data_IF_248742524744
#
_entry.id   IF_248742524744
#
_cell.length_a   1.000
_cell.length_b   1.000
_cell.length_c   1.000
_cell.angle_alpha   90.00
_cell.angle_beta   90.00
_cell.angle_gamma   90.00
#
_symmetry.space_group_name_H-M   'P 1'
#
loop_
_entity.id
_entity.type
_entity.pdbx_description
1 polymer ?
#
# COMPACT_ATOMS: atom_id res chain seq x y z
N UNK A 1 -23.24 1.39 -55.75
CA UNK A 1 -24.74 1.75 -56.04
C UNK A 1 -25.23 0.56 -55.32
N UNK A 2 -26.86 1.15 -54.51
CA UNK A 2 -27.39 0.11 -53.93
C UNK A 2 -28.19 -0.66 -54.69
N UNK A 3 -28.67 -2.18 -54.46
CA UNK A 3 -29.93 -2.96 -54.29
C UNK A 3 -29.69 -3.74 -54.33
N UNK A 4 -30.29 -4.45 -53.06
CA UNK A 4 -30.91 -6.09 -53.21
C UNK A 4 -32.25 -6.21 -52.21
N UNK A 5 -33.19 -6.54 -53.14
CA UNK A 5 -34.14 -7.34 -52.18
C UNK A 5 -34.30 -8.40 -52.30
N UNK A 6 -35.00 -9.01 -51.21
CA UNK A 6 -35.46 -10.15 -50.89
C UNK A 6 -36.37 -10.20 -49.89
N UNK A 7 -37.71 -10.01 -50.04
CA UNK A 7 -38.65 -10.58 -49.11
C UNK A 7 -38.66 -12.10 -49.12
N UNK A 8 -39.08 -13.30 -48.06
CA UNK A 8 -39.86 -14.28 -47.91
C UNK A 8 -39.58 -14.73 -46.63
N UNK A 9 -40.82 -14.77 -45.92
CA UNK A 9 -40.94 -15.20 -44.50
C UNK A 9 -41.16 -16.90 -44.67
N UNK A 10 -40.66 -17.76 -43.94
CA UNK A 10 -41.27 -19.25 -43.71
C UNK A 10 -41.24 -19.67 -42.38
N UNK A 11 -42.50 -19.20 -41.46
CA UNK A 11 -42.69 -19.34 -40.61
C UNK A 11 -42.77 -21.66 -40.42
N UNK A 12 -42.39 -21.82 -39.59
CA UNK A 12 -42.61 -23.26 -39.31
C UNK A 12 -42.60 -23.21 -37.51
N UNK A 13 -44.00 -23.72 -36.86
CA UNK A 13 -44.07 -23.44 -35.73
C UNK A 13 -43.81 -24.96 -35.46
N UNK A 14 -43.38 -24.58 -34.42
CA UNK A 14 -43.83 -26.30 -33.37
C UNK A 14 -42.36 -27.20 -32.94
N UNK A 15 -41.37 -27.03 -31.74
CA UNK A 15 -41.59 -27.94 -30.49
C UNK A 15 -40.94 -27.44 -29.62
N UNK A 16 -41.97 -27.08 -28.25
CA UNK A 16 -41.31 -26.77 -27.21
C UNK A 16 -40.17 -28.25 -26.27
N UNK A 17 -39.38 -28.06 -26.16
CA UNK A 17 -38.65 -28.73 -24.75
C UNK A 17 -38.27 -27.63 -23.85
N UNK A 18 -38.66 -27.51 -22.61
CA UNK A 18 -37.93 -27.17 -21.18
C UNK A 18 -36.62 -27.11 -20.92
N UNK A 19 -36.28 -26.09 -20.78
CA UNK A 19 -34.75 -25.91 -20.46
C UNK A 19 -34.87 -24.45 -19.92
N UNK A 20 -35.63 -24.21 -18.64
CA UNK A 20 -34.80 -22.71 -17.88
C UNK A 20 -33.62 -23.47 -17.27
N UNK A 21 -32.09 -22.69 -17.70
CA UNK A 21 -31.18 -22.53 -17.20
C UNK A 21 -31.53 -20.98 -16.24
N UNK A 22 -32.12 -21.12 -14.82
CA UNK A 22 -31.59 -20.08 -14.53
C UNK A 22 -30.23 -20.19 -13.76
N UNK A 23 -29.35 -19.42 -14.85
CA UNK A 23 -28.21 -19.48 -13.84
C UNK A 23 -27.90 -18.81 -12.80
N UNK A 24 -28.03 -19.23 -12.02
CA UNK A 24 -27.67 -18.58 -10.52
C UNK A 24 -26.40 -18.55 -10.63
N UNK A 25 -25.44 -17.29 -10.96
CA UNK A 25 -24.70 -17.31 -11.11
C UNK A 25 -24.25 -16.85 -9.53
N UNK A 26 -24.32 -18.22 -8.82
CA UNK A 26 -23.54 -17.95 -7.58
C UNK A 26 -21.97 -17.60 -7.22
N UNK A 27 -21.39 -16.29 -8.08
CA UNK A 27 -19.77 -16.36 -7.75
C UNK A 27 -19.71 -16.23 -6.40
N UNK A 28 -18.97 -17.73 -5.98
CA UNK A 28 -18.02 -17.42 -4.24
C UNK A 28 -17.20 -16.56 -4.75
N UNK A 29 -17.24 -14.87 -4.26
CA UNK A 29 -16.31 -13.94 -4.26
C UNK A 29 -15.28 -15.39 -2.91
N UNK A 30 -14.43 -15.46 -3.52
CA UNK A 30 -13.22 -16.25 -3.08
C UNK A 30 -13.73 -17.36 -1.69
N UNK A 31 -13.13 -18.31 -1.80
CA UNK A 31 -13.33 -18.81 -0.60
C UNK A 31 -12.25 -18.82 0.27
N UNK A 32 -12.86 -17.40 1.33
CA UNK A 32 -12.28 -16.98 2.42
C UNK A 32 -11.70 -18.20 3.45
N UNK A 33 -10.97 -18.65 3.97
CA UNK A 33 -9.93 -19.56 4.05
C UNK A 33 -10.08 -20.08 5.73
N UNK A 34 -9.84 -18.43 5.73
CA UNK A 34 -10.32 -17.76 7.62
C UNK A 34 -11.95 -16.34 7.69
N UNK A 35 -12.48 -16.82 8.41
CA UNK A 35 -14.10 -15.88 8.78
C UNK A 35 -14.76 -16.36 10.25
N UNK A 36 -15.59 -15.59 10.03
CA UNK A 36 -16.35 -15.68 11.58
C UNK A 36 -16.79 -16.50 12.16
N UNK A 37 -16.58 -17.33 11.25
CA UNK A 37 -17.17 -18.97 12.19
C UNK A 37 -15.23 -20.19 12.59
N UNK A 38 -14.29 -19.52 11.91
CA UNK A 38 -13.34 -20.04 11.99
C UNK A 38 -12.88 -18.63 13.52
N UNK A 39 -13.02 -17.94 14.16
CA UNK A 39 -12.83 -17.17 14.99
C UNK A 39 -13.85 -16.98 16.15
N UNK A 40 -15.24 -17.31 15.99
CA UNK A 40 -16.01 -17.83 17.18
C UNK A 40 -15.31 -19.82 17.24
N UNK A 41 -15.30 -20.37 16.44
CA UNK A 41 -14.70 -21.44 16.68
C UNK A 41 -13.27 -21.58 17.19
N UNK A 42 -12.26 -20.64 17.81
CA UNK A 42 -11.38 -20.54 18.73
C UNK A 42 -10.12 -20.24 18.15
N UNK A 43 -10.55 -20.14 16.56
CA UNK A 43 -9.02 -19.16 15.50
C UNK A 43 -8.72 -17.54 16.18
N UNK A 44 -8.01 -17.66 17.25
CA UNK A 44 -7.47 -16.38 17.66
C UNK A 44 -5.96 -16.37 17.05
N UNK A 45 -5.80 -15.03 16.35
CA UNK A 45 -4.59 -14.64 16.18
C UNK A 45 -3.42 -14.37 17.12
N UNK A 46 -3.99 -13.16 18.56
CA UNK A 46 -3.37 -13.48 19.10
C UNK A 46 -2.59 -14.31 20.18
N UNK A 47 -3.26 -15.69 20.06
CA UNK A 47 -2.59 -16.83 20.94
C UNK A 47 -1.41 -17.44 19.59
N UNK A 48 -1.60 -16.96 18.58
CA UNK A 48 -0.24 -17.31 17.73
C UNK A 48 1.05 -16.49 17.39
N UNK A 49 1.08 -15.21 18.27
CA UNK A 49 2.06 -14.15 18.84
C UNK A 49 2.64 -14.81 19.47
N UNK A 50 4.27 -14.49 18.58
CA UNK A 50 5.40 -14.86 20.05
C UNK A 50 6.20 -13.21 20.04
N UNK A 51 7.57 -13.62 20.81
CA UNK A 51 8.12 -12.19 20.56
C UNK A 51 8.71 -11.90 19.67
N UNK A 52 8.87 -12.77 18.58
CA UNK A 52 9.49 -12.33 16.97
C UNK A 52 8.16 -12.01 16.28
N UNK A 53 7.09 -12.01 16.44
CA UNK A 53 5.89 -12.08 15.62
C UNK A 53 5.70 -10.23 15.55
N UNK A 54 6.27 -9.98 14.58
CA UNK A 54 6.95 -8.16 14.00
C UNK A 54 6.99 -8.06 12.84
N UNK A 55 6.53 -7.28 11.77
CA UNK A 55 6.91 -6.49 10.85
C UNK A 55 8.40 -5.65 10.72
N UNK A 56 9.08 -6.13 10.02
CA UNK A 56 10.17 -4.86 10.20
C UNK A 56 10.40 -4.81 8.65
N UNK A 57 10.52 -3.30 8.59
CA UNK A 57 10.99 -2.86 6.71
C UNK A 57 12.30 -2.56 7.05
N UNK A 58 12.92 -2.43 6.10
CA UNK A 58 14.73 -2.46 5.77
C UNK A 58 14.80 -1.45 4.84
N UNK A 59 14.70 0.10 4.78
CA UNK A 59 14.25 1.01 3.84
C UNK A 59 16.01 1.62 3.95
N UNK A 60 16.21 2.51 2.67
CA UNK A 60 17.30 3.08 2.26
C UNK A 60 17.19 2.84 0.73
N UNK A 61 18.69 3.87 0.37
CA UNK A 61 18.67 4.36 -1.16
C UNK A 61 18.97 3.19 -2.23
N UNK A 62 18.68 3.25 -3.14
CA UNK A 62 18.33 1.73 -4.34
C UNK A 62 19.39 0.91 -3.96
N UNK A 63 20.90 1.07 -3.84
CA UNK A 63 21.73 0.18 -4.42
C UNK A 63 22.65 0.42 -2.62
N UNK A 64 21.97 0.57 -1.29
CA UNK A 64 22.38 0.12 -0.32
C UNK A 64 23.24 -0.88 0.30
N UNK A 65 22.83 -2.09 -0.62
CA UNK A 65 22.72 -3.31 -0.03
C UNK A 65 21.69 -4.23 0.84
N UNK A 66 20.73 -3.11 1.08
CA UNK A 66 19.49 -3.58 1.67
C UNK A 66 19.01 -5.16 1.73
N UNK A 67 18.80 -5.46 1.00
CA UNK A 67 17.77 -6.85 0.56
C UNK A 67 19.18 -8.13 0.92
N UNK A 68 20.62 -7.94 0.88
CA UNK A 68 21.23 -8.60 1.79
C UNK A 68 21.22 -8.67 2.98
N UNK A 69 20.85 -7.55 3.96
CA UNK A 69 21.17 -7.31 5.18
C UNK A 69 19.47 -7.63 5.95
N UNK A 70 18.28 -7.39 4.69
CA UNK A 70 17.17 -8.11 5.12
C UNK A 70 17.08 -9.78 5.19
N UNK A 71 17.63 -10.14 4.28
CA UNK A 71 17.57 -11.83 4.24
C UNK A 71 18.12 -12.26 5.41
N UNK A 72 19.87 -11.69 5.82
CA UNK A 72 20.36 -12.26 6.85
C UNK A 72 19.85 -12.03 7.90
N UNK A 73 19.15 -10.84 8.35
CA UNK A 73 18.19 -10.36 9.13
C UNK A 73 17.16 -11.64 9.82
N UNK A 74 16.38 -11.67 8.82
CA UNK A 74 15.14 -12.39 8.60
C UNK A 74 15.51 -13.86 9.14
N UNK A 75 17.04 -14.44 8.36
CA UNK A 75 17.18 -15.89 8.56
C UNK A 75 17.98 -15.87 10.18
N UNK A 76 18.12 -14.57 10.51
CA UNK A 76 19.03 -14.96 12.19
C UNK A 76 17.40 -14.47 13.21
N UNK A 77 16.53 -13.87 12.70
CA UNK A 77 15.34 -13.81 13.66
C UNK A 77 14.01 -15.05 13.95
N UNK A 78 14.52 -15.86 12.72
CA UNK A 78 13.30 -16.90 12.09
C UNK A 78 12.29 -16.55 11.86
N UNK A 79 12.27 -15.37 10.70
CA UNK A 79 10.71 -14.67 10.54
C UNK A 79 11.38 -14.79 8.31
N UNK A 80 10.21 -14.28 7.78
CA UNK A 80 9.63 -14.47 6.93
C UNK A 80 10.12 -13.39 5.89
N UNK A 81 11.54 -14.05 5.16
CA UNK A 81 11.73 -12.64 4.05
C UNK A 81 11.22 -12.83 2.73
N UNK A 82 10.48 -10.97 3.14
CA UNK A 82 9.95 -11.01 1.34
C UNK A 82 10.57 -9.71 0.64
N UNK A 83 11.02 -10.33 -0.59
CA UNK A 83 12.29 -9.53 -1.70
C UNK A 83 11.43 -8.30 -1.74
N UNK A 84 12.51 -7.28 -2.23
CA UNK A 84 11.88 -6.06 -2.51
C UNK A 84 10.91 -6.56 -3.84
N UNK A 85 9.70 -5.73 -4.17
CA UNK A 85 8.72 -5.87 -4.81
C UNK A 85 9.15 -5.52 -6.27
N UNK A 86 9.00 -6.21 -6.84
CA UNK A 86 9.25 -6.01 -8.52
C UNK A 86 7.66 -5.68 -9.22
N UNK A 87 8.01 -5.31 -10.36
CA UNK A 87 7.24 -4.76 -11.49
C UNK A 87 6.10 -6.04 -12.01
N UNK A 88 6.71 -7.25 -11.79
CA UNK A 88 6.15 -8.31 -12.14
C UNK A 88 5.46 -8.92 -10.68
N UNK A 89 5.73 -8.48 -9.57
CA UNK A 89 5.27 -9.39 -8.09
C UNK A 89 3.70 -10.07 -8.50
N UNK A 90 3.15 -9.04 -8.90
CA UNK A 90 1.56 -9.92 -8.59
C UNK A 90 1.62 -10.65 -10.05
N UNK A 91 2.45 -10.75 -10.82
CA UNK A 91 2.20 -12.18 -11.87
C UNK A 91 2.83 -12.86 -11.27
N UNK A 92 3.73 -13.00 -10.11
CA UNK A 92 4.09 -14.20 -9.48
C UNK A 92 3.55 -14.84 -8.58
N UNK A 93 2.83 -13.61 -7.93
CA UNK A 93 1.96 -14.41 -6.60
C UNK A 93 0.77 -14.94 -7.40
N UNK A 94 -0.20 -13.96 -8.53
CA UNK A 94 -1.18 -14.94 -8.91
C UNK A 94 -1.05 -15.71 -9.84
N UNK A 95 -1.96 -16.82 -10.39
CA UNK A 95 -2.47 -17.56 -10.84
C UNK A 95 -1.01 -19.11 -11.24
N UNK A 96 -0.48 -19.10 -12.40
CA UNK A 96 0.12 -19.99 -12.91
C UNK A 96 2.09 -19.30 -12.12
N UNK A 97 2.07 -18.10 -12.04
CA UNK A 97 3.69 -17.49 -11.66
C UNK A 97 4.31 -17.19 -12.65
N UNK A 98 3.73 -17.02 -14.02
CA UNK A 98 4.35 -16.44 -15.05
C UNK A 98 4.40 -15.43 -15.15
N UNK A 99 5.64 -14.67 -15.86
CA UNK A 99 5.63 -13.23 -16.17
C UNK A 99 4.80 -12.85 -17.48
N UNK A 100 3.74 -11.91 -17.13
CA UNK A 100 2.83 -11.89 -18.22
C UNK A 100 3.65 -10.35 -19.37
N UNK A 101 3.67 -10.71 -20.46
CA UNK A 101 3.46 -9.54 -20.94
C UNK A 101 3.22 -8.03 -20.23
N UNK A 102 3.70 -6.84 -20.55
CA UNK A 102 4.24 -5.87 -19.66
C UNK A 102 2.80 -4.80 -20.40
N UNK A 103 1.94 -5.05 -21.37
CA UNK A 103 0.53 -4.95 -21.36
C UNK A 103 -0.51 -5.52 -20.31
N UNK A 104 -0.25 -6.52 -19.86
CA UNK A 104 -1.17 -6.74 -18.69
C UNK A 104 -0.53 -6.15 -16.98
N UNK A 105 0.48 -6.06 -17.61
CA UNK A 105 1.11 -5.29 -15.96
C UNK A 105 1.55 -4.36 -15.81
N UNK A 106 0.43 -3.40 -15.95
CA UNK A 106 0.33 -1.78 -16.07
C UNK A 106 1.14 -1.31 -16.71
N UNK A 107 1.53 -1.66 -17.88
CA UNK A 107 2.47 -1.26 -18.71
C UNK A 107 2.87 -0.06 -18.86
N UNK A 108 3.78 -0.75 -17.82
CA UNK A 108 5.00 0.28 -17.07
C UNK A 108 6.51 -0.73 -17.06
N UNK A 109 7.44 0.17 -17.40
CA UNK A 109 8.99 -0.22 -17.42
C UNK A 109 9.66 0.48 -16.52
N UNK A 110 10.45 -0.37 -15.59
CA UNK A 110 11.64 0.38 -14.97
C UNK A 110 13.23 0.76 -16.08
N UNK A 111 13.06 -0.03 -16.92
CA UNK A 111 13.98 0.62 -18.02
C UNK A 111 13.66 1.63 -18.73
N UNK A 112 12.62 2.07 -19.31
CA UNK A 112 12.29 2.92 -19.95
C UNK A 112 12.04 4.46 -19.06
N UNK A 113 11.83 3.90 -17.38
CA UNK A 113 11.86 5.07 -16.51
C UNK A 113 13.50 6.13 -16.66
N UNK A 114 13.83 4.73 -16.72
CA UNK A 114 16.08 5.02 -16.31
C UNK A 114 16.09 5.87 -17.88
N UNK A 115 15.97 5.52 -18.92
CA UNK A 115 15.92 5.71 -19.93
C UNK A 115 15.47 7.06 -20.87
N UNK A 116 14.67 7.27 -19.82
CA UNK A 116 13.51 8.61 -20.77
C UNK A 116 12.58 8.80 -19.47
N UNK A 117 13.27 9.41 -18.28
CA UNK A 117 12.27 10.20 -17.09
C UNK A 117 11.35 10.92 -17.49
N UNK A 118 11.16 11.88 -18.61
CA UNK A 118 10.13 12.73 -18.87
C UNK A 118 9.73 12.32 -20.23
N UNK A 119 9.66 10.95 -20.22
CA UNK A 119 8.84 10.52 -21.62
C UNK A 119 7.70 11.27 -21.35
N UNK A 120 6.69 11.34 -22.42
CA UNK A 120 5.53 12.10 -22.96
C UNK A 120 4.46 10.91 -22.80
N UNK A 121 4.60 9.46 -22.51
CA UNK A 121 3.67 8.87 -22.58
C UNK A 121 3.14 8.45 -20.80
N UNK A 122 3.77 8.92 -20.05
CA UNK A 122 3.30 8.75 -18.75
C UNK A 122 3.87 8.19 -18.16
N UNK A 123 5.03 7.27 -18.37
CA UNK A 123 5.13 6.00 -17.96
C UNK A 123 5.99 6.38 -16.46
N UNK A 124 6.70 7.23 -16.10
CA UNK A 124 7.16 7.38 -14.82
C UNK A 124 5.99 7.51 -13.71
N UNK A 125 5.21 8.58 -14.12
CA UNK A 125 4.21 8.22 -12.62
C UNK A 125 3.12 7.02 -13.14
N UNK A 126 2.85 6.42 -14.11
CA UNK A 126 2.23 5.01 -14.20
C UNK A 126 2.86 3.67 -13.45
N UNK A 127 4.11 3.74 -13.38
CA UNK A 127 5.35 3.05 -12.96
C UNK A 127 5.11 3.22 -11.61
N UNK A 128 5.37 4.46 -10.82
CA UNK A 128 5.50 4.55 -9.50
C UNK A 128 4.02 4.17 -8.88
N UNK A 129 2.97 4.61 -9.67
CA UNK A 129 1.64 3.81 -8.96
C UNK A 129 1.19 3.02 -9.58
N UNK A 130 1.78 1.88 -10.70
CA UNK A 130 2.26 0.45 -9.89
C UNK A 130 2.96 0.21 -9.04
N UNK A 131 4.08 0.32 -8.66
CA UNK A 131 5.13 0.01 -7.55
C UNK A 131 4.10 0.31 -6.13
N UNK A 132 3.36 1.35 -5.97
CA UNK A 132 2.81 1.74 -4.93
C UNK A 132 1.58 0.68 -4.68
N UNK A 133 1.01 0.36 -5.61
CA UNK A 133 -0.04 -0.98 -5.89
C UNK A 133 0.57 -1.95 -5.44
N UNK A 134 1.82 -2.56 -6.03
CA UNK A 134 2.74 -4.24 -5.50
C UNK A 134 2.94 -3.64 -4.21
N UNK A 135 3.89 -2.57 -3.64
CA UNK A 135 4.40 -2.45 -2.33
C UNK A 135 2.88 -2.52 -1.30
N UNK A 136 1.94 -2.09 -1.50
CA UNK A 136 0.79 -1.94 -0.84
C UNK A 136 -0.01 -3.84 -0.83
N UNK A 137 0.23 -4.44 -1.94
CA UNK A 137 -0.28 -6.08 -2.06
C UNK A 137 0.50 -6.75 -1.14
N UNK A 138 2.24 -6.62 -1.28
CA UNK A 138 3.31 -7.25 -0.25
C UNK A 138 2.94 -6.98 0.73
N UNK A 139 2.50 -6.02 0.89
CA UNK A 139 2.47 -5.48 2.53
C UNK A 139 0.72 -6.76 3.09
N UNK A 140 0.27 -6.49 2.41
CA UNK A 140 -1.21 -7.34 2.53
C UNK A 140 -0.75 -8.73 2.80
N UNK A 141 -0.06 -9.39 2.15
CA UNK A 141 0.56 -11.09 2.21
C UNK A 141 1.51 -10.95 3.56
N UNK A 142 2.07 -9.86 3.53
CA UNK A 142 3.26 -9.86 4.80
C UNK A 142 2.33 -9.95 6.12
N UNK A 143 1.02 -9.16 6.41
CA UNK A 143 0.59 -9.02 7.36
C UNK A 143 -0.61 -10.49 7.10
N UNK A 144 -1.32 -10.68 6.44
CA UNK A 144 -1.61 -12.43 5.93
C UNK A 144 -0.64 -13.54 6.46
N UNK A 145 0.20 -13.70 6.32
CA UNK A 145 1.64 -14.43 6.98
C UNK A 145 1.17 -13.91 8.02
N UNK A 146 1.77 -12.89 8.93
CA UNK A 146 2.00 -12.79 9.94
C UNK A 146 0.84 -12.94 10.85
N UNK A 147 -0.32 -12.46 10.69
CA UNK A 147 -1.86 -12.91 10.94
C UNK A 147 -2.15 -14.30 11.43
N UNK A 148 -1.98 -14.79 10.18
CA UNK A 148 -1.99 -16.61 10.26
C UNK A 148 -1.33 -17.31 10.27
N UNK A 149 -0.45 -16.94 10.86
CA UNK A 149 1.06 -18.27 11.19
C UNK A 149 1.86 -17.19 12.80
N UNK A 150 1.70 -15.90 12.78
CA UNK A 150 1.97 -15.76 13.84
C UNK A 150 4.00 -15.50 14.07
N UNK A 151 3.96 -15.65 12.52
CA UNK A 151 5.79 -15.40 12.20
C UNK A 151 5.76 -14.17 11.64
N UNK A 152 6.71 -13.36 12.19
CA UNK A 152 7.42 -12.31 12.27
C UNK A 152 7.51 -12.27 10.09
N UNK A 153 7.33 -10.88 9.98
CA UNK A 153 8.04 -10.87 8.27
C UNK A 153 8.99 -9.48 8.27
N UNK A 154 10.08 -9.90 7.58
CA UNK A 154 11.27 -8.89 7.51
C UNK A 154 10.82 -8.51 6.00
N UNK A 155 10.79 -7.54 5.53
CA UNK A 155 10.45 -6.59 3.68
C UNK A 155 11.82 -5.60 3.50
N UNK A 156 11.58 -5.46 2.40
CA UNK A 156 12.42 -4.75 1.45
C UNK A 156 11.34 -3.15 1.13
N UNK A 157 11.54 -2.41 1.58
CA UNK A 157 10.93 -1.21 1.83
C UNK A 157 9.58 -1.14 2.35
N UNK A 158 8.64 -0.25 2.41
CA UNK A 158 7.15 -0.25 2.68
C UNK A 158 6.56 0.78 1.95
N UNK A 159 5.10 0.49 1.83
CA UNK A 159 4.17 1.72 1.20
C UNK A 159 4.09 2.86 1.98
N UNK A 160 4.79 2.80 3.02
CA UNK A 160 5.04 4.33 4.01
C UNK A 160 6.04 4.94 3.44
N UNK A 161 6.88 4.31 3.03
CA UNK A 161 8.23 4.67 2.20
C UNK A 161 8.80 5.39 0.93
N UNK A 162 7.05 4.73 0.12
CA UNK A 162 6.80 4.99 -1.09
C UNK A 162 7.25 6.43 -1.92
N UNK A 163 6.29 7.20 -0.94
CA UNK A 163 6.75 8.72 -1.19
C UNK A 163 7.68 9.58 -1.53
N UNK A 164 8.61 9.11 -0.87
CA UNK A 164 9.95 9.39 -0.85
C UNK A 164 10.48 9.38 -2.56
N UNK A 165 9.99 8.09 -3.25
CA UNK A 165 10.70 8.21 -4.85
C UNK A 165 9.52 9.65 -5.54
N UNK A 166 8.33 9.55 -5.20
CA UNK A 166 7.47 10.55 -5.63
C UNK A 166 7.99 11.91 -5.43
N UNK A 167 8.45 12.53 -4.44
CA UNK A 167 8.67 13.74 -4.05
C UNK A 167 10.05 14.00 -5.19
N UNK A 168 11.11 12.76 -4.77
CA UNK A 168 12.09 12.90 -5.34
C UNK A 168 11.60 13.37 -7.33
N UNK A 169 11.20 12.17 -7.71
CA UNK A 169 10.77 12.43 -8.98
C UNK A 169 9.88 13.62 -9.15
N UNK A 170 9.22 14.36 -8.40
CA UNK A 170 8.61 15.82 -8.39
C UNK A 170 9.95 16.61 -8.73
N UNK A 171 10.96 16.84 -7.36
CA UNK A 171 11.63 17.85 -7.58
C UNK A 171 12.65 17.49 -8.69
N UNK A 172 12.81 16.37 -9.26
CA UNK A 172 13.63 16.66 -10.40
C UNK A 172 12.43 16.46 -12.05
N UNK A 173 11.55 17.20 -11.47
CA UNK A 173 10.60 17.78 -12.81
C UNK A 173 10.26 16.69 -13.98
N UNK A 174 10.31 14.98 -13.04
CA UNK A 174 9.63 13.87 -13.72
C UNK A 174 8.40 13.80 -13.57
N UNK A 175 7.59 14.35 -13.13
CA UNK A 175 6.03 14.34 -12.98
C UNK A 175 5.59 15.56 -12.85
N UNK A 176 3.94 15.53 -12.94
CA UNK A 176 3.39 16.76 -12.68
C UNK A 176 2.46 16.88 -11.63
N UNK A 177 2.52 18.19 -11.06
CA UNK A 177 1.63 18.45 -9.61
C UNK A 177 0.21 17.46 -9.65
N UNK A 178 -0.42 17.58 -10.76
CA UNK A 178 -1.48 16.96 -10.84
C UNK A 178 -1.23 15.40 -10.15
N UNK A 179 -0.08 14.75 -10.39
CA UNK A 179 0.10 13.41 -10.14
C UNK A 179 0.46 13.01 -8.57
N UNK A 180 0.57 13.93 -7.84
CA UNK A 180 0.95 14.11 -6.73
C UNK A 180 -0.31 14.27 -5.56
N UNK A 181 -0.96 15.12 -6.23
CA UNK A 181 -2.53 15.44 -5.66
C UNK A 181 -3.10 14.16 -5.61
N UNK A 182 -2.96 13.37 -6.85
CA UNK A 182 -3.62 12.02 -7.13
C UNK A 182 -2.83 10.90 -6.07
N UNK A 183 -1.55 11.34 -6.45
CA UNK A 183 -0.80 9.90 -5.09
C UNK A 183 -0.99 10.08 -3.73
N UNK A 184 -1.38 11.20 -3.46
CA UNK A 184 -1.76 11.82 -2.25
C UNK A 184 -3.32 11.11 -1.76
N UNK A 185 -4.05 11.60 -2.64
CA UNK A 185 -5.85 11.13 -2.64
C UNK A 185 -5.85 9.25 -2.40
N UNK A 186 -4.71 8.69 -3.35
CA UNK A 186 -4.81 7.08 -3.41
C UNK A 186 -4.19 6.59 -1.55
N UNK A 187 -3.20 7.25 -1.39
CA UNK A 187 -2.35 7.33 -0.34
C UNK A 187 -3.02 7.25 1.03
N UNK A 188 -3.79 8.62 0.67
CA UNK A 188 -4.80 8.76 2.28
C UNK A 188 -5.91 7.90 2.41
N UNK A 189 -6.45 7.25 1.22
CA UNK A 189 -6.92 6.43 0.88
C UNK A 189 -7.11 4.84 1.64
N UNK A 190 -5.69 4.35 1.38
CA UNK A 190 -5.47 3.35 1.40
C UNK A 190 -4.40 3.47 2.97
N UNK A 191 -3.60 4.06 3.58
CA UNK A 191 -2.38 3.90 4.09
C UNK A 191 -3.35 3.53 5.64
N UNK A 192 -4.17 4.65 5.73
CA UNK A 192 -5.61 4.38 6.75
C UNK A 192 -5.59 2.99 7.65
N UNK A 193 -5.91 1.99 6.13
CA UNK A 193 -6.36 0.85 6.77
C UNK A 193 -5.57 -0.22 7.22
N UNK A 194 -4.44 0.22 7.40
CA UNK A 194 -2.97 -0.92 7.74
C UNK A 194 -2.36 0.05 8.70
N UNK A 195 -1.82 -1.03 9.48
CA UNK A 195 -1.22 -1.07 10.52
C UNK A 195 0.46 -0.01 10.63
N UNK A 196 1.02 0.21 11.11
CA UNK A 196 2.68 0.64 10.11
C UNK A 196 3.19 -0.21 10.46
N UNK A 197 4.44 -0.61 10.00
CA UNK A 197 5.38 -1.57 10.53
C UNK A 197 5.99 -1.19 12.22
N UNK A 198 6.74 -2.25 12.76
CA UNK A 198 6.62 -2.07 14.02
C UNK A 198 8.15 -2.06 14.53
N UNK A 199 9.06 -1.61 13.39
CA UNK A 199 10.90 -1.36 13.26
C UNK A 199 10.83 -0.87 11.89
N UNK A 200 11.35 0.60 11.65
CA UNK A 200 12.20 0.92 10.47
C UNK A 200 13.52 0.58 10.39
N UNK A 201 14.37 -0.26 9.91
CA UNK A 201 15.64 -0.02 10.06
C UNK A 201 15.84 1.11 8.74
N UNK A 202 16.80 2.34 8.83
CA UNK A 202 17.14 2.29 7.65
C UNK A 202 19.31 2.85 7.91
N UNK A 203 18.77 2.30 6.62
CA UNK A 203 20.23 2.41 5.79
C UNK A 203 20.55 3.76 5.08
N UNK A 204 21.78 4.37 5.64
CA UNK A 204 22.18 5.22 5.11
C UNK A 204 23.77 5.51 4.88
N UNK A 205 23.48 5.36 3.49
CA UNK A 205 24.73 5.47 2.12
C UNK A 205 24.48 6.76 1.57
N UNK A 206 25.52 7.61 1.51
CA UNK A 206 25.40 8.69 0.71
C UNK A 206 25.41 8.66 -1.10
N UNK A 207 24.48 9.56 -1.43
CA UNK A 207 23.85 9.06 -2.93
C UNK A 207 24.84 9.44 -3.68
N UNK A 208 26.33 9.78 -3.05
CA UNK A 208 27.66 9.65 -4.11
C UNK A 208 28.40 8.45 -4.09
N UNK A 209 27.92 7.40 -2.92
CA UNK A 209 28.66 6.20 -2.59
C UNK A 209 27.49 5.27 -3.96
N UNK A 210 26.24 5.55 -3.43
CA UNK A 210 25.15 4.65 -3.92
C UNK A 210 25.26 4.84 -5.74
N UNK A 211 25.69 6.22 -6.41
CA UNK A 211 25.44 6.12 -7.80
C UNK A 211 27.24 5.62 -8.04
N UNK A 212 28.12 5.85 -7.53
CA UNK A 212 28.99 4.94 -7.86
C UNK A 212 29.20 3.22 -8.06
N UNK A 213 28.01 2.62 -6.81
CA UNK A 213 27.69 1.41 -6.61
C UNK A 213 26.71 1.01 -7.93
N UNK A 214 25.98 1.86 -8.45
CA UNK A 214 25.26 1.16 -9.38
C UNK A 214 26.14 1.39 -10.99
N UNK A 215 26.99 2.46 -10.94
CA UNK A 215 27.78 2.56 -11.97
C UNK A 215 28.57 1.10 -12.33
N UNK A 216 29.20 0.84 -11.43
CA UNK A 216 30.02 -0.23 -11.45
C UNK A 216 29.28 -2.00 -11.75
N UNK A 217 28.11 -1.77 -11.01
CA UNK A 217 27.42 -3.03 -10.54
C UNK A 217 26.03 -3.22 -10.90
N UNK A 218 25.27 -1.93 -11.48
CA UNK A 218 23.98 -1.73 -11.67
C UNK A 218 23.48 -2.35 -13.24
N UNK A 219 22.06 -2.53 -13.81
CA UNK A 219 22.32 -2.91 -14.83
C UNK A 219 22.28 -1.19 -16.05
N UNK A 220 22.08 -1.80 -16.92
CA UNK A 220 22.87 -1.13 -18.24
C UNK A 220 21.82 0.41 -18.07
N UNK A 221 20.32 -0.25 -18.11
CA UNK A 221 19.43 1.21 -17.75
C UNK A 221 19.83 1.90 -16.57
N UNK A 222 19.93 0.98 -15.17
CA UNK A 222 20.33 1.66 -14.26
C UNK A 222 21.36 2.59 -14.32
N UNK A 223 21.83 2.29 -14.82
CA UNK A 223 23.77 2.90 -14.75
C UNK A 223 23.21 4.64 -15.61
N UNK A 224 22.54 5.10 -16.29
CA UNK A 224 21.63 6.40 -16.37
C UNK A 224 20.75 7.03 -15.32
N UNK A 225 21.06 6.56 -14.57
CA UNK A 225 20.33 7.39 -13.46
C UNK A 225 20.92 8.83 -12.89
N UNK A 226 20.41 9.60 -12.93
CA UNK A 226 20.84 11.27 -12.41
C UNK A 226 21.08 11.21 -11.09
N UNK A 227 22.69 11.40 -10.61
CA UNK A 227 22.86 11.93 -9.14
C UNK A 227 22.05 12.91 -8.79
N UNK A 228 21.36 13.93 -9.49
CA UNK A 228 20.50 14.57 -8.64
C UNK A 228 19.18 13.77 -8.18
N UNK A 229 18.93 13.00 -8.59
CA UNK A 229 17.43 12.56 -8.33
C UNK A 229 18.22 11.51 -6.97
N UNK A 230 19.18 10.93 -7.43
CA UNK A 230 19.58 10.13 -5.80
C UNK A 230 19.99 10.63 -4.58
N UNK A 231 20.52 12.25 -4.64
CA UNK A 231 20.55 13.44 -3.60
C UNK A 231 18.95 13.81 -3.33
N UNK A 232 18.36 13.64 -4.65
CA UNK A 232 16.76 14.33 -3.82
C UNK A 232 16.02 13.02 -3.03
N UNK A 233 16.17 11.42 -3.02
CA UNK A 233 15.93 10.63 -2.58
C UNK A 233 16.42 10.61 -1.29
N UNK A 234 17.57 10.69 -1.13
CA UNK A 234 18.29 10.73 0.06
C UNK A 234 18.18 12.12 1.04
N UNK A 235 17.73 13.34 0.66
CA UNK A 235 17.13 14.64 1.40
C UNK A 235 15.63 14.21 1.18
N UNK A 236 14.70 13.42 1.06
CA UNK A 236 13.34 13.62 0.98
C UNK A 236 13.44 12.51 2.27
N UNK A 237 14.02 11.19 2.18
CA UNK A 237 13.98 10.66 3.53
C UNK A 237 14.26 11.30 4.82
N UNK A 238 15.08 11.93 4.60
CA UNK A 238 16.32 12.76 5.97
C UNK A 238 14.97 14.01 6.39
N UNK A 239 14.25 14.63 5.40
CA UNK A 239 13.79 16.05 5.86
C UNK A 239 12.33 15.26 6.33
N UNK A 240 11.73 14.63 5.24
CA UNK A 240 9.73 13.96 5.52
C UNK A 240 9.99 12.72 6.05
N UNK A 241 10.58 11.76 5.80
CA UNK A 241 10.05 10.50 6.40
C UNK A 241 10.55 10.17 7.57
N UNK A 242 11.87 10.29 7.88
CA UNK A 242 12.65 10.14 9.40
C UNK A 242 11.99 10.93 9.96
N UNK A 243 11.49 12.29 10.10
CA UNK A 243 11.31 13.13 11.35
C UNK A 243 9.36 12.66 11.26
N UNK A 244 8.62 12.29 10.35
CA UNK A 244 7.42 11.66 9.93
C UNK A 244 6.85 10.66 11.07
N UNK A 245 8.18 9.32 11.02
CA UNK A 245 8.08 8.37 12.07
C UNK A 245 8.18 8.87 13.46
N UNK A 246 9.18 9.85 13.49
CA UNK A 246 9.92 10.23 14.89
C UNK A 246 9.15 11.26 15.78
N UNK A 247 8.34 11.89 15.02
CA UNK A 247 7.35 12.53 16.24
C UNK A 247 6.21 12.10 16.52
N UNK A 248 6.60 11.32 17.88
CA UNK A 248 5.98 11.28 19.07
C UNK A 248 6.16 11.31 20.63
N UNK A 249 7.53 11.99 20.72
CA UNK A 249 8.02 11.86 22.29
C UNK A 249 8.18 13.02 22.83
N UNK A 250 6.92 14.11 22.83
CA UNK A 250 7.17 15.28 23.33
C UNK A 250 5.40 15.73 23.31
N UNK A 251 4.46 14.78 24.06
CA UNK A 251 3.32 15.35 25.18
C UNK A 251 3.17 14.22 26.26
N UNK A 252 3.71 15.32 27.42
CA UNK A 252 3.55 14.46 28.53
C UNK A 252 1.48 14.13 28.61
N UNK A 253 0.97 13.28 29.62
CA UNK A 253 -0.52 12.75 28.88
C UNK A 253 -1.49 14.37 29.73
N UNK A 254 -2.43 14.35 28.89
CA UNK A 254 -3.88 15.00 29.20
C UNK A 254 -4.43 13.93 29.98
N UNK A 255 -5.07 14.45 30.87
CA UNK A 255 -6.01 13.34 31.85
C UNK A 255 -6.79 12.81 31.34
N UNK A 256 -6.80 11.74 32.54
CA UNK A 256 -7.97 10.70 31.59
C UNK A 256 -9.60 11.18 32.02
N UNK A 257 -10.67 11.24 30.78
CA UNK A 257 -11.43 11.69 30.85
C UNK A 257 -12.68 10.50 31.94
N UNK A 258 -12.83 11.12 32.74
CA UNK A 258 -13.75 10.25 34.04
C UNK A 258 -14.99 10.94 32.92
N UNK A 259 -16.17 9.74 33.13
CA UNK A 259 -17.48 9.66 32.95
C UNK A 259 -18.50 10.52 32.73
N UNK A 260 -18.82 10.15 31.46
CA UNK A 260 -20.08 10.00 31.12
C UNK A 260 -21.08 9.40 32.17
N UNK A 261 -21.75 10.19 33.31
CA UNK A 261 -23.26 9.70 33.74
C UNK A 261 -23.81 10.99 33.97
N UNK A 262 -24.85 11.49 33.55
CA UNK A 262 -25.95 12.28 34.09
C UNK A 262 -25.68 13.49 34.19
N UNK A 263 -26.14 14.12 32.79
CA UNK A 263 -27.44 15.94 32.96
C UNK A 263 -27.36 16.05 31.40
N UNK A 264 -28.46 15.23 30.89
CA UNK A 264 -29.25 15.60 30.16
C UNK A 264 -30.64 15.57 30.75
N UNK A 265 -31.25 15.99 31.76
CA UNK A 265 -32.49 16.69 32.55
C UNK A 265 -32.59 18.03 32.89
N UNK A 266 -33.80 18.40 31.73
CA UNK A 266 -34.52 19.81 32.11
C UNK A 266 -33.85 21.47 32.05
N UNK A 267 -34.04 21.19 30.70
CA UNK A 267 -34.92 22.64 29.99
C UNK A 267 -35.88 23.03 31.47
N UNK A 268 -36.11 24.03 31.94
CA UNK A 268 -36.89 24.90 32.46
C UNK A 268 -36.76 25.82 33.91
N UNK A 269 -36.69 27.44 33.50
CA UNK A 269 -36.74 28.63 33.79
C UNK A 269 -35.59 29.01 34.08
N UNK A 270 -35.20 30.43 33.44
CA UNK A 270 -36.09 31.78 32.88
C UNK A 270 -35.19 32.74 33.67
N UNK A 271 -35.15 33.59 32.80
CA UNK A 271 -34.78 35.32 33.77
C UNK A 271 -33.24 35.37 33.17
N UNK A 272 -33.37 36.68 32.12
CA UNK A 272 -32.97 38.15 31.76
C UNK A 272 -31.40 38.35 32.66
N UNK A 273 -30.57 39.25 32.47
CA UNK A 273 -29.84 39.99 31.66
C UNK A 273 -29.49 40.96 32.93
N UNK A 274 -28.18 40.99 33.83
CA UNK A 274 -27.16 42.17 34.71
C UNK A 274 -26.14 42.24 33.64
N UNK A 275 -25.47 43.40 33.06
CA UNK A 275 -24.24 43.92 32.69
C UNK A 275 -24.55 45.19 33.80
N UNK A 276 -22.77 45.01 34.18
CA UNK A 276 -21.96 46.45 34.40
C UNK A 276 -20.70 46.10 34.28
N UNK A 277 -20.07 46.73 33.12
CA UNK A 277 -19.70 47.80 33.12
C UNK A 277 -18.05 47.90 33.11
N UNK A 278 -17.23 48.64 32.42
CA UNK A 278 -15.67 48.82 31.55
C UNK A 278 -15.17 49.19 33.36
N UNK A 279 -13.69 48.98 33.03
CA UNK A 279 -12.36 49.62 33.50
C UNK A 279 -11.48 49.46 32.85
N UNK A 280 -10.43 50.71 32.65
CA UNK A 280 -9.60 50.76 31.56
C UNK A 280 -8.21 49.49 32.07
N UNK A 281 -7.75 49.51 30.85
CA UNK A 281 -5.95 50.25 30.86
C UNK A 281 -5.64 48.98 29.24
N UNK A 282 -4.99 50.10 28.55
CA UNK A 282 -4.20 49.96 27.69
C UNK A 282 -4.09 49.47 26.73
N UNK A 283 -4.14 49.44 25.25
CA UNK A 283 -3.27 50.09 23.46
C UNK A 283 -2.51 49.15 23.57
N UNK A 284 -2.99 48.48 22.07
CA UNK A 284 -2.21 48.69 20.72
C UNK A 284 -3.04 47.91 19.44
N UNK A 285 -2.90 48.80 18.78
CA UNK A 285 -4.38 48.49 17.23
C UNK A 285 -3.62 47.51 16.51
N UNK A 286 -4.60 47.07 15.52
CA UNK A 286 -4.53 45.81 14.64
C UNK A 286 -3.86 46.66 13.66
N UNK A 287 -2.67 45.88 13.35
CA UNK A 287 -2.62 45.43 11.46
C UNK A 287 -2.53 44.71 11.39
N UNK A 288 -3.14 43.41 9.91
CA UNK A 288 -2.54 42.68 9.13
C UNK A 288 -2.93 41.57 9.26
N UNK A 289 -4.33 40.86 8.85
CA UNK A 289 -4.79 39.96 8.02
C UNK A 289 -3.74 38.55 8.00
N UNK A 290 -4.26 37.61 8.92
CA UNK A 290 -4.01 36.14 8.81
C UNK A 290 -4.70 35.54 8.17
N UNK A 291 -4.86 35.39 6.41
CA UNK A 291 -5.81 34.08 6.21
C UNK A 291 -5.78 32.90 6.59
N UNK A 292 -6.70 32.28 7.39
CA UNK A 292 -6.85 31.12 7.46
C UNK A 292 -6.40 30.16 6.24
N UNK A 293 -5.62 29.59 6.34
CA UNK A 293 -5.73 28.33 5.10
C UNK A 293 -4.39 27.73 5.72
N UNK A 294 -4.26 27.03 6.81
CA UNK A 294 -3.61 25.51 7.27
C UNK A 294 -4.25 24.38 6.36
N UNK A 295 -3.68 23.74 5.63
CA UNK A 295 -4.40 22.10 5.29
C UNK A 295 -3.99 21.32 6.93
N UNK A 296 -4.38 20.98 7.50
CA UNK A 296 -4.48 20.09 8.48
C UNK A 296 -3.97 18.49 7.80
N UNK A 297 -3.21 18.28 8.43
CA UNK A 297 -2.40 16.84 7.93
C UNK A 297 -1.79 16.34 9.30
N UNK A 298 -2.52 15.38 9.72
CA UNK A 298 -2.02 14.39 11.30
C UNK A 298 -1.40 12.97 10.29
N UNK A 299 -0.59 12.78 10.38
CA UNK A 299 -0.27 11.75 10.06
C UNK A 299 0.76 11.23 11.43
N UNK A 300 0.12 9.60 12.23
CA UNK A 300 0.18 9.40 13.29
C UNK A 300 1.87 7.72 12.84
N UNK A 301 2.31 7.71 12.96
CA UNK A 301 3.80 6.59 12.81
C UNK A 301 4.73 6.30 14.37
N UNK A 302 4.11 5.67 14.95
CA UNK A 302 4.74 5.08 16.12
C UNK A 302 5.25 3.99 15.94
N UNK A 303 6.21 3.56 14.88
CA UNK A 303 7.15 3.01 14.39
C UNK A 303 8.19 3.03 14.84
N UNK A 304 9.17 1.94 15.91
CA UNK A 304 10.71 2.68 16.32
C UNK A 304 11.55 2.43 14.92
N UNK A 305 12.66 3.62 15.32
CA UNK A 305 13.75 3.47 14.21
C UNK A 305 15.02 3.05 14.80
N UNK A 306 15.40 2.90 13.65
CA UNK A 306 16.56 2.26 13.91
C UNK A 306 17.82 2.93 12.61
N UNK A 307 18.75 3.70 13.02
CA UNK A 307 19.43 4.09 12.06
C UNK A 307 21.28 3.38 11.89
N UNK A 308 21.36 3.39 10.84
CA UNK A 308 22.89 2.44 11.04
C UNK A 308 23.60 3.18 9.28
N UNK A 309 25.12 3.04 9.54
CA UNK A 309 25.63 3.42 8.26
C UNK A 309 25.70 2.29 7.34
N UNK A 310 26.16 2.38 6.03
CA UNK A 310 26.09 1.21 5.12
C UNK A 310 27.36 0.20 5.73
N UNK A 311 28.40 0.68 6.76
CA UNK A 311 29.38 -0.73 6.88
C UNK A 311 28.53 -0.98 8.36
N UNK A 312 27.76 -0.19 9.60
CA UNK A 312 27.40 -1.26 10.80
C UNK A 312 26.24 -1.46 10.46
N UNK A 313 25.17 -1.38 9.36
CA UNK A 313 24.33 -2.63 8.62
C UNK A 313 24.38 -3.92 8.31
N UNK A 314 26.10 -3.76 7.95
CA UNK A 314 26.39 -5.86 7.84
C UNK A 314 26.65 -6.14 8.79
N UNK A 315 26.85 -5.80 9.81
CA UNK A 315 26.84 -6.44 10.92
C UNK A 315 25.53 -6.79 12.39
N UNK A 316 25.20 -7.85 11.42
CA UNK A 316 23.54 -8.07 11.93
C UNK A 316 23.53 -8.47 13.24
N UNK A 317 24.38 -9.04 13.74
CA UNK A 317 24.54 -9.29 15.33
C UNK A 317 24.40 -7.84 16.16
N UNK A 318 24.91 -7.01 15.86
CA UNK A 318 24.47 -6.04 16.78
C UNK A 318 23.36 -5.14 16.16
N UNK A 319 22.65 -5.40 14.91
CA UNK A 319 21.33 -5.02 14.34
C UNK A 319 20.64 -5.83 15.16
N UNK A 320 20.46 -7.08 15.47
CA UNK A 320 19.72 -8.22 16.30
C UNK A 320 19.73 -7.92 17.54
N UNK A 321 20.61 -7.49 18.60
CA UNK A 321 20.84 -7.45 19.66
C UNK A 321 20.32 -5.92 20.13
N UNK A 322 20.61 -4.96 18.82
CA UNK A 322 19.68 -3.54 19.14
C UNK A 322 17.92 -3.55 18.80
N UNK A 323 17.63 -4.41 18.03
CA UNK A 323 16.28 -5.00 18.29
C UNK A 323 15.76 -5.63 19.56
N UNK A 324 16.76 -6.43 20.30
CA UNK A 324 16.15 -7.21 21.57
C UNK A 324 16.08 -6.09 22.67
N UNK A 325 16.90 -5.40 22.19
CA UNK A 325 16.50 -4.15 23.31
C UNK A 325 15.89 -3.11 23.12
N UNK A 326 14.99 -3.20 22.29
CA UNK A 326 13.56 -2.51 21.99
C UNK A 326 12.69 -2.83 22.85
N UNK A 327 12.22 -2.17 23.34
CA UNK A 327 10.85 -1.99 23.86
C UNK A 327 9.42 -1.04 23.31
N UNK A 328 8.74 -1.88 22.57
CA UNK A 328 8.06 -1.18 21.93
C UNK A 328 6.40 -0.90 21.84
N UNK A 329 6.84 -0.12 23.50
CA UNK A 329 5.84 0.60 24.22
C UNK A 329 4.72 1.29 23.80
N UNK A 330 4.84 2.27 22.65
CA UNK A 330 4.21 2.77 22.01
C UNK A 330 3.63 2.88 20.60
N UNK A 331 4.06 1.76 20.30
CA UNK A 331 3.18 0.84 18.94
C UNK A 331 1.82 0.70 18.83
N UNK A 332 1.08 1.19 17.87
CA UNK A 332 -0.37 1.10 17.95
C UNK A 332 -0.48 -0.22 17.99
N UNK A 333 0.24 -1.20 17.40
CA UNK A 333 0.40 -2.77 17.93
C UNK A 333 0.11 -3.15 19.27
N UNK A 334 0.20 -2.07 20.49
CA UNK A 334 -0.35 -2.66 21.64
C UNK A 334 -1.50 -2.60 21.86
N UNK A 335 -2.20 -1.67 21.23
CA UNK A 335 -3.77 -1.39 21.33
C UNK A 335 -4.66 -1.91 20.54
N UNK A 336 -4.45 -2.79 19.80
CA UNK A 336 -5.14 -4.33 19.32
C UNK A 336 -5.29 -5.02 20.15
N UNK A 337 -6.54 -5.89 19.81
CA UNK A 337 -7.23 -6.74 20.67
C UNK A 337 -7.69 -8.24 19.41
N UNK A 338 -7.86 -8.87 19.68
CA UNK A 338 -8.33 -10.09 18.69
C UNK A 338 -9.69 -10.19 17.64
N UNK A 339 -10.42 -9.32 18.32
CA UNK A 339 -11.42 -8.32 17.08
C UNK A 339 -10.86 -7.33 16.09
N UNK A 340 -10.08 -6.71 16.71
CA UNK A 340 -9.21 -6.15 15.11
C UNK A 340 -8.41 -6.64 14.64
N UNK A 341 -7.58 -7.68 14.92
CA UNK A 341 -6.82 -8.57 14.61
C UNK A 341 -7.96 -9.29 13.48
N UNK A 342 -8.64 -10.08 13.46
CA UNK A 342 -9.73 -10.44 12.86
C UNK A 342 -10.49 -9.51 11.71
N UNK A 343 -10.60 -8.28 12.17
CA UNK A 343 -10.91 -7.66 10.71
C UNK A 343 -9.88 -7.36 10.12
N UNK A 344 -8.84 -7.01 10.43
CA UNK A 344 -7.61 -6.73 9.42
C UNK A 344 -6.99 -7.90 8.64
N UNK A 345 -7.51 -9.36 9.18
CA UNK A 345 -7.31 -10.56 8.49
C UNK A 345 -7.74 -10.16 7.56
N UNK A 346 -9.51 -10.63 7.94
CA UNK A 346 -10.59 -10.50 6.96
C UNK A 346 -10.18 -9.69 5.13
N UNK A 347 -9.74 -8.21 6.27
CA UNK A 347 -9.55 -7.20 4.71
C UNK A 347 -8.44 -7.85 4.13
N UNK A 348 -6.57 -8.17 4.56
CA UNK A 348 -6.03 -8.30 4.05
C UNK A 348 -6.22 -9.72 3.15
N UNK A 349 -7.06 -10.63 3.76
CA UNK A 349 -7.20 -11.57 2.82
C UNK A 349 -8.01 -11.51 1.52
N UNK A 350 -8.80 -10.46 1.40
CA UNK A 350 -9.82 -10.44 0.36
C UNK A 350 -8.52 -8.87 -0.11
N UNK A 351 -7.75 -9.94 -1.46
CA UNK A 351 -6.77 -8.82 -2.33
C UNK A 351 -7.73 -7.81 -3.50
N UNK A 352 -9.05 -8.04 -3.41
CA UNK A 352 -9.70 -7.41 -4.46
C UNK A 352 -10.02 -6.21 -3.69
N UNK A 353 -10.49 -6.25 -2.40
CA UNK A 353 -10.86 -5.60 -1.10
C UNK A 353 -10.01 -4.54 -0.59
N UNK A 354 -8.36 -4.97 -0.95
CA UNK A 354 -7.30 -4.25 -0.79
C UNK A 354 -6.53 -3.29 -1.94
N UNK A 355 -7.08 -3.97 -3.01
CA UNK A 355 -6.96 -3.29 -4.56
C UNK A 355 -8.24 -1.98 -4.71
N UNK A 356 -9.41 -2.35 -4.66
CA UNK A 356 -9.94 -1.56 -4.61
C UNK A 356 -9.71 0.07 -3.75
N UNK A 357 -8.96 -0.17 -2.37
CA UNK A 357 -8.25 1.30 -2.15
C UNK A 357 -7.62 2.22 -2.71
N UNK A 358 -7.15 2.03 -3.67
CA UNK A 358 -6.45 2.24 -4.82
C UNK A 358 -6.73 2.63 -5.95
N UNK A 359 -7.82 1.82 -6.18
CA UNK A 359 -8.63 2.31 -7.65
C UNK A 359 -9.63 3.70 -7.80
N UNK A 360 -9.19 4.62 -7.38
CA UNK A 360 -9.74 6.17 -7.22
C UNK A 360 -10.21 6.62 -8.81
N UNK A 361 -11.57 6.90 -8.98
CA UNK A 361 -12.17 7.36 -10.74
C UNK A 361 -11.29 8.59 -10.54
N UNK A 362 -10.37 9.15 -11.06
CA UNK A 362 -9.78 10.49 -11.17
C UNK A 362 -8.77 10.14 -12.46
N UNK A 363 -9.00 11.00 -13.41
CA UNK A 363 -8.89 11.23 -14.56
C UNK A 363 -7.87 11.75 -14.83
N UNK A 364 -6.74 11.14 -14.94
CA UNK A 364 -5.23 11.76 -15.23
C UNK A 364 -4.59 10.92 -16.68
N UNK A 365 -3.95 12.06 -17.14
CA UNK A 365 -3.45 11.33 -19.02
C UNK A 365 -2.66 9.96 -18.73
N UNK A 366 -1.79 10.28 -17.22
CA UNK A 366 -0.73 9.38 -17.53
C UNK A 366 -1.04 7.42 -17.05
N UNK A 367 -2.39 7.69 -16.56
CA UNK A 367 -2.72 6.73 -15.86
C UNK A 367 -4.27 6.24 -16.75
N UNK A 368 -4.70 7.20 -16.92
CA UNK A 368 -6.39 6.82 -17.32
C UNK A 368 -6.34 5.97 -19.28
N UNK A 369 -6.80 4.69 -18.76
CA UNK A 369 -6.65 3.82 -20.53
C UNK A 369 -8.04 3.97 -20.94
N UNK A 370 -7.71 4.36 -22.26
CA UNK A 370 -9.58 4.49 -22.81
C UNK A 370 -10.12 3.10 -23.17
N UNK A 371 -11.28 3.20 -23.01
CA UNK A 371 -11.99 2.21 -23.10
C UNK A 371 -12.17 0.73 -23.51
N UNK A 372 -11.92 1.30 -24.92
CA UNK A 372 -11.66 0.57 -26.13
C UNK A 372 -10.48 -0.22 -26.20
N UNK A 373 -9.37 0.25 -25.58
CA UNK A 373 -8.01 -0.39 -25.44
C UNK A 373 -8.31 -1.02 -23.77
N UNK A 374 -8.72 -0.74 -22.63
CA UNK A 374 -9.08 -1.70 -21.60
C UNK A 374 -10.06 -2.93 -21.88
N UNK A 375 -11.03 -2.83 -22.93
CA UNK A 375 -11.79 -3.83 -23.34
C UNK A 375 -11.06 -4.83 -23.66
N UNK A 376 -10.20 -4.53 -25.11
CA UNK A 376 -9.52 -4.85 -26.03
C UNK A 376 -8.68 -6.05 -24.68
N UNK A 377 -7.47 -5.58 -23.70
CA UNK A 377 -6.46 -5.91 -23.05
C UNK A 377 -7.29 -6.88 -22.03
N UNK A 378 -8.37 -6.70 -21.71
CA UNK A 378 -9.36 -7.66 -20.92
C UNK A 378 -9.42 -8.99 -21.40
N UNK A 379 -10.05 -8.89 -22.90
CA UNK A 379 -10.39 -10.29 -23.11
C UNK A 379 -9.41 -10.40 -23.66
N UNK A 380 -8.27 -10.40 -24.11
CA UNK A 380 -6.96 -10.62 -24.61
C UNK A 380 -6.17 -11.41 -23.23
N UNK A 381 -6.18 -10.88 -21.44
CA UNK A 381 -5.58 -11.40 -20.84
C UNK A 381 -6.75 -12.46 -20.17
N UNK A 382 -8.28 -12.84 -20.28
CA UNK A 382 -8.96 -13.43 -20.40
C UNK A 382 -8.96 -14.82 -20.95
N UNK A 383 -8.24 -14.40 -22.33
CA UNK A 383 -7.69 -15.46 -23.28
C UNK A 383 -6.40 -16.17 -22.82
N UNK A 384 -6.16 -16.13 -22.18
CA UNK A 384 -4.84 -16.52 -21.00
C UNK A 384 -5.07 -17.98 -21.21
N UNK A 385 -4.41 -19.11 -20.91
CA UNK A 385 -4.38 -20.54 -20.10
C UNK A 385 -4.78 -19.97 -18.61
N UNK A 386 -5.57 -20.38 -17.82
CA UNK A 386 -5.51 -20.40 -16.34
C UNK A 386 -6.06 -19.48 -16.09
N UNK A 387 -7.05 -18.11 -16.98
CA UNK A 387 -7.18 -16.58 -16.56
C UNK A 387 -8.74 -16.51 -17.37
N UNK A 388 -9.04 -17.29 -17.75
CA UNK A 388 -10.13 -17.39 -18.44
C UNK A 388 -11.63 -17.05 -16.98
N UNK A 389 -11.17 -18.32 -15.97
CA UNK A 389 -12.15 -18.41 -14.79
C UNK A 389 -11.56 -18.00 -13.90
N UNK A 390 -12.04 -18.24 -12.74
CA UNK A 390 -11.42 -18.37 -11.06
C UNK A 390 -10.45 -19.68 -11.26
N UNK A 391 -9.76 -19.44 -10.49
CA UNK A 391 -8.36 -20.35 -9.87
C UNK A 391 -9.69 -21.62 -9.63
N UNK A 392 -8.90 -22.88 -10.28
CA UNK A 392 -9.59 -24.58 -9.55
C UNK A 392 -10.82 -24.27 -11.00
N UNK A 393 -11.09 -24.12 -11.85
CA UNK A 393 -12.25 -23.80 -12.53
C UNK A 393 -11.73 -23.87 -14.08
N UNK A 394 -10.83 -23.60 -14.50
CA UNK A 394 -10.18 -23.90 -15.50
C UNK A 394 -9.70 -25.09 -15.93
N UNK A 395 -10.45 -25.27 -17.31
CA UNK A 395 -10.00 -26.75 -17.72
C UNK A 395 -8.56 -26.86 -18.83
N UNK A 396 -8.15 -25.84 -19.02
CA UNK A 396 -7.26 -25.61 -20.07
C UNK A 396 -6.13 -25.70 -19.31
N UNK A 397 -6.03 -25.60 -18.08
CA UNK A 397 -4.70 -25.66 -17.44
C UNK A 397 -4.92 -27.28 -16.35
N UNK A 398 -6.24 -28.15 -17.01
CA UNK A 398 -6.59 -29.37 -16.33
C UNK A 398 -6.77 -29.51 -15.09
N UNK A 399 -7.44 -28.33 -14.66
CA UNK A 399 -8.28 -28.19 -13.25
C UNK A 399 -9.21 -29.53 -13.46
N UNK A 400 -9.40 -30.37 -12.43
CA UNK A 400 -10.05 -31.31 -12.33
C UNK A 400 -11.53 -31.38 -11.57
N UNK A 401 -12.51 -31.94 -11.69
CA UNK A 401 -13.96 -31.95 -10.68
C UNK A 401 -14.31 -30.37 -10.76
N UNK A 402 -14.20 -30.12 -12.21
CA UNK A 402 -15.08 -28.61 -11.99
C UNK A 402 -16.35 -28.61 -11.82
N UNK A 403 -16.93 -29.34 -12.44
CA UNK A 403 -18.70 -29.60 -12.04
C UNK A 403 -19.43 -29.92 -10.67
N UNK A 404 -18.28 -30.05 -9.98
CA UNK A 404 -18.51 -30.72 -8.38
C UNK A 404 -17.67 -29.33 -7.08
N UNK A 405 -17.37 -28.25 -7.80
CA UNK A 405 -17.12 -27.58 -6.87
C UNK A 405 -17.53 -26.34 -7.08
#
# INVERSE_FOLDING_TARGET
MFSSAASRGLRLTGKICSGRVAQIHVSSRHSLLYGYWAYVLGERTTKRFGPNSKIITVDGNLASGKGQIAKKLADRLGMRYFPEADEHYLDKTTGDGSILPSKFSGNCSLDKFYDDPKCPDGNSYRLQSWMYSVRLMQYSDALEHLLSTGQGAVLERSPFSDFVFLEAMYKNGYIRKQCIDHYNEIKGNSIDEFLPPHLVIYVDVPAAEVHKKILERGHTSEKKVALPYLQSIENTYKESFLPQIRIEILKPPLKPVSRLSAEKKLLLQGRRLAIPSEENLRLKGPHELVTDNKPSLSYAGNSEILKYTGNEAQDVEKVVEDIEYLKFDKSPWTEQNDVTYHHLRMFVEDKDKVASLITVPSYIPEITIGASEYDSAYYQYRSLPGRKYTKGYNADIGDKMIWLK
#
